data_IF_188017464935
#
_entry.id   IF_188017464935
#
_cell.length_a   1.000
_cell.length_b   1.000
_cell.length_c   1.000
_cell.angle_alpha   90.00
_cell.angle_beta   90.00
_cell.angle_gamma   90.00
#
_symmetry.space_group_name_H-M   'P 1'
#
loop_
_entity.id
_entity.type
_entity.pdbx_description
1 polymer ?
#
# COMPACT_ATOMS: atom_id res chain seq x y z
N UNK A 1 25.81 3.17 -8.01
CA UNK A 1 25.41 2.78 -9.64
C UNK A 1 23.92 3.03 -9.20
N UNK A 2 23.08 3.43 -10.35
CA UNK A 2 21.63 3.97 -10.38
C UNK A 2 21.12 5.50 -10.67
N UNK A 3 22.40 6.74 -10.95
CA UNK A 3 22.10 7.75 -11.88
C UNK A 3 20.61 7.13 -12.99
N UNK A 4 20.80 6.27 -14.04
CA UNK A 4 20.31 6.04 -14.95
C UNK A 4 18.73 5.50 -14.78
N UNK A 5 18.59 5.24 -13.51
CA UNK A 5 17.17 4.84 -13.16
C UNK A 5 16.11 6.20 -12.46
N UNK A 6 16.87 7.23 -12.55
CA UNK A 6 16.06 8.54 -12.18
C UNK A 6 15.99 9.47 -12.91
N UNK A 7 16.47 9.00 -14.46
CA UNK A 7 15.52 9.17 -15.80
C UNK A 7 15.30 8.36 -16.75
N UNK A 8 14.81 7.48 -16.09
CA UNK A 8 14.35 5.91 -16.34
C UNK A 8 12.37 6.25 -16.64
N UNK A 9 11.78 7.01 -17.41
CA UNK A 9 10.28 6.57 -17.60
C UNK A 9 9.34 5.07 -18.57
N UNK A 10 8.54 4.50 -18.01
CA UNK A 10 7.92 3.66 -18.93
C UNK A 10 7.07 4.27 -19.09
N UNK A 11 6.93 4.45 -20.63
CA UNK A 11 5.88 5.39 -21.72
C UNK A 11 5.00 4.17 -21.69
N UNK A 12 3.84 4.00 -20.65
CA UNK A 12 2.76 2.97 -21.27
C UNK A 12 1.68 3.28 -22.37
N UNK A 13 2.47 2.56 -23.78
CA UNK A 13 1.62 3.38 -25.02
C UNK A 13 0.27 2.68 -24.95
N UNK A 14 -0.33 4.31 -25.40
CA UNK A 14 -2.04 4.27 -25.37
C UNK A 14 -1.88 3.86 -26.93
N UNK A 15 -2.74 2.59 -27.53
CA UNK A 15 -3.03 2.67 -28.69
C UNK A 15 -3.94 3.59 -29.23
N UNK A 16 -4.47 4.82 -28.79
CA UNK A 16 -5.37 5.66 -29.22
C UNK A 16 -5.65 6.74 -28.31
N UNK A 17 -5.23 7.90 -27.74
CA UNK A 17 -5.81 8.62 -26.94
C UNK A 17 -6.94 9.31 -27.12
N UNK A 18 -7.87 8.85 -27.89
CA UNK A 18 -9.27 9.24 -27.91
C UNK A 18 -10.16 8.28 -27.26
N UNK A 19 -9.62 6.68 -26.83
CA UNK A 19 -10.06 5.90 -25.84
C UNK A 19 -9.98 5.61 -24.53
N UNK A 20 -9.42 7.33 -23.81
CA UNK A 20 -9.40 7.76 -23.07
C UNK A 20 -10.73 7.56 -21.94
N UNK A 21 -10.99 7.14 -20.80
CA UNK A 21 -12.61 7.21 -20.04
C UNK A 21 -12.18 8.13 -19.91
N UNK A 22 -13.87 9.03 -19.62
CA UNK A 22 -13.92 10.36 -18.67
C UNK A 22 -13.68 9.90 -17.21
N UNK A 23 -13.21 10.88 -16.71
CA UNK A 23 -13.41 10.48 -15.38
C UNK A 23 -14.92 10.01 -14.42
N UNK A 24 -16.41 10.69 -15.34
CA UNK A 24 -17.53 10.28 -14.82
C UNK A 24 -17.29 8.94 -15.26
N UNK A 25 -17.45 8.48 -16.61
CA UNK A 25 -17.47 6.78 -17.15
C UNK A 25 -16.62 6.20 -16.14
N UNK A 26 -15.39 6.07 -15.22
CA UNK A 26 -14.26 5.36 -14.62
C UNK A 26 -15.07 5.36 -13.77
N UNK A 27 -16.00 6.59 -12.83
CA UNK A 27 -16.65 6.55 -11.38
C UNK A 27 -18.02 5.43 -11.63
N UNK A 28 -19.06 6.19 -12.82
CA UNK A 28 -19.86 4.57 -13.38
C UNK A 28 -19.30 3.26 -13.46
N UNK A 29 -18.07 2.99 -13.72
CA UNK A 29 -17.63 1.55 -13.97
C UNK A 29 -17.35 1.44 -12.58
N UNK A 30 -17.12 1.96 -11.52
CA UNK A 30 -16.50 1.37 -10.24
C UNK A 30 -17.96 0.97 -9.19
N UNK A 31 -18.79 1.82 -9.87
CA UNK A 31 -19.78 1.75 -9.41
C UNK A 31 -21.09 1.12 -9.31
N UNK A 32 -21.29 0.78 -11.11
CA UNK A 32 -21.96 -0.56 -11.42
C UNK A 32 -21.22 -1.74 -11.54
N UNK A 33 -19.88 -1.52 -11.81
CA UNK A 33 -19.50 -2.90 -12.26
C UNK A 33 -19.40 -4.20 -11.27
N UNK A 34 -19.10 -5.47 -12.00
CA UNK A 34 -19.28 -6.72 -11.13
C UNK A 34 -17.25 -6.39 -10.84
N UNK A 35 -16.72 -7.49 -9.86
CA UNK A 35 -15.71 -7.48 -9.66
C UNK A 35 -14.67 -7.52 -10.99
N UNK A 36 -14.89 -8.52 -12.11
CA UNK A 36 -13.99 -8.49 -12.75
C UNK A 36 -13.87 -7.08 -14.10
N UNK A 37 -15.58 -6.36 -13.63
CA UNK A 37 -15.43 -5.05 -14.16
C UNK A 37 -14.66 -4.11 -13.72
N UNK A 38 -14.94 -4.27 -12.38
CA UNK A 38 -13.96 -2.99 -11.77
C UNK A 38 -12.17 -3.24 -11.40
N UNK A 39 -11.80 -5.17 -11.84
CA UNK A 39 -10.46 -5.15 -12.36
C UNK A 39 -10.17 -4.73 -13.52
N UNK A 40 -11.04 -5.43 -14.45
CA UNK A 40 -10.35 -4.08 -15.57
C UNK A 40 -10.62 -2.35 -15.97
N UNK A 41 -11.26 -1.42 -14.36
CA UNK A 41 -11.72 -0.70 -15.07
C UNK A 41 -10.49 -0.01 -13.62
N UNK A 42 -10.00 -0.72 -12.73
CA UNK A 42 -8.60 -0.23 -11.91
C UNK A 42 -7.68 -0.32 -12.58
N UNK A 43 -7.15 -1.31 -13.52
CA UNK A 43 -6.13 -1.44 -14.48
C UNK A 43 -5.83 -0.30 -15.43
N UNK A 44 -7.37 0.15 -16.07
CA UNK A 44 -7.24 1.46 -17.10
C UNK A 44 -7.04 2.07 -15.92
N UNK A 45 -7.43 2.80 -14.74
CA UNK A 45 -7.13 3.97 -13.87
C UNK A 45 -5.81 3.97 -13.79
N UNK A 46 -5.23 2.90 -13.21
CA UNK A 46 -3.52 2.80 -13.04
C UNK A 46 -2.82 3.18 -14.01
N UNK A 47 -3.21 2.81 -15.50
CA UNK A 47 -1.63 3.23 -16.36
C UNK A 47 -2.82 4.52 -16.85
N UNK A 48 -3.70 5.26 -16.43
CA UNK A 48 -3.90 6.82 -16.78
C UNK A 48 -3.15 7.35 -15.76
N UNK A 49 -2.84 6.73 -14.56
CA UNK A 49 -2.31 7.51 -13.19
C UNK A 49 -0.31 7.29 -13.44
N UNK A 50 0.02 6.29 -13.66
CA UNK A 50 1.63 6.17 -14.07
C UNK A 50 1.67 6.81 -15.70
N UNK A 51 0.64 6.80 -16.66
CA UNK A 51 0.96 7.91 -17.36
C UNK A 51 1.13 9.85 -16.97
N UNK A 52 0.60 10.21 -15.45
CA UNK A 52 0.27 11.41 -15.42
C UNK A 52 -0.53 12.21 -15.07
N UNK A 53 -1.71 11.91 -14.94
CA UNK A 53 -2.87 12.06 -14.80
C UNK A 53 -3.28 11.51 -13.28
N UNK A 54 -3.03 12.25 -12.36
CA UNK A 54 -3.32 11.29 -10.87
C UNK A 54 -4.74 11.19 -10.63
N UNK A 55 -6.11 11.29 -11.53
CA UNK A 55 -7.22 10.91 -11.05
C UNK A 55 -7.58 11.16 -9.80
N UNK A 56 -7.50 12.49 -9.21
CA UNK A 56 -7.29 12.02 -7.48
C UNK A 56 -8.90 12.28 -7.31
N UNK A 57 -10.14 12.54 -7.99
CA UNK A 57 -11.31 12.55 -7.80
C UNK A 57 -12.16 11.45 -7.85
N UNK A 58 -11.45 10.07 -7.88
CA UNK A 58 -11.71 8.58 -7.55
C UNK A 58 -11.98 8.34 -6.72
N UNK A 59 -10.75 9.01 -5.85
CA UNK A 59 -10.74 8.34 -4.06
C UNK A 59 -11.15 7.85 -3.43
N UNK A 60 -12.82 8.59 -3.58
CA UNK A 60 -14.00 8.28 -2.88
C UNK A 60 -14.44 7.18 -3.34
N UNK A 61 -14.58 6.97 -4.67
CA UNK A 61 -15.59 6.08 -5.67
C UNK A 61 -14.62 4.56 -5.48
N UNK A 62 -13.47 4.37 -5.09
CA UNK A 62 -12.79 3.61 -5.07
C UNK A 62 -12.71 2.75 -3.57
N UNK A 63 -12.99 3.98 -2.46
CA UNK A 63 -13.37 3.80 -1.03
C UNK A 63 -14.42 3.02 -1.16
N UNK A 64 -15.74 3.80 -1.82
CA UNK A 64 -17.61 3.09 -1.38
C UNK A 64 -17.06 1.72 -2.36
N UNK A 65 -16.45 1.80 -2.80
CA UNK A 65 -17.08 0.79 -4.10
C UNK A 65 -15.96 -0.68 -4.44
N UNK A 66 -14.72 0.13 -4.63
CA UNK A 66 -13.64 -1.17 -4.48
C UNK A 66 -13.05 -1.50 -3.13
N UNK A 67 -12.76 -1.24 -2.50
CA UNK A 67 -12.24 -1.39 -0.77
C UNK A 67 -12.77 -2.14 -0.35
N UNK A 68 -14.29 -2.38 -0.24
CA UNK A 68 -15.50 -3.73 0.68
C UNK A 68 -15.39 -4.29 -0.29
N UNK A 69 -14.58 -4.64 -1.59
CA UNK A 69 -14.94 -5.92 -2.15
C UNK A 69 -14.24 -7.02 -1.60
N UNK A 70 -14.34 -8.54 -1.30
CA UNK A 70 -14.16 -9.38 -0.87
C UNK A 70 -12.52 -9.74 -2.23
N UNK A 71 -12.51 -9.14 -3.41
CA UNK A 71 -12.39 -9.30 -4.08
C UNK A 71 -10.40 -9.62 -3.93
N UNK A 72 -9.91 -10.75 -4.13
CA UNK A 72 -7.92 -10.55 -3.66
C UNK A 72 -7.89 -9.04 -4.94
N UNK A 73 -7.32 -9.97 -6.14
CA UNK A 73 -7.29 -9.50 -7.16
C UNK A 73 -7.67 -7.79 -7.59
N UNK A 74 -8.60 -7.23 -6.93
CA UNK A 74 -9.19 -6.11 -6.83
C UNK A 74 -8.73 -5.48 -5.57
N UNK A 75 -8.53 -5.93 -3.92
CA UNK A 75 -7.65 -5.42 -3.36
C UNK A 75 -5.84 -5.43 -3.57
N UNK A 76 -5.69 -5.93 -4.52
CA UNK A 76 -4.45 -6.05 -4.88
C UNK A 76 -4.14 -4.09 -5.84
N UNK A 77 -4.70 -4.33 -6.96
CA UNK A 77 -4.79 -3.50 -7.50
C UNK A 77 -5.32 -1.98 -6.80
N UNK A 78 -6.27 -1.79 -5.82
CA UNK A 78 -6.30 -1.12 -4.99
C UNK A 78 -5.21 -0.24 -3.79
N UNK A 79 -4.24 -1.36 -3.40
CA UNK A 79 -3.00 -0.88 -2.77
C UNK A 79 -2.19 -0.44 -3.85
N UNK A 80 -2.08 -0.96 -5.28
CA UNK A 80 -1.12 0.12 -6.10
C UNK A 80 -2.04 1.78 -6.10
N UNK A 81 -3.33 1.34 -6.37
CA UNK A 81 -3.53 2.68 -6.43
C UNK A 81 -3.48 3.68 -5.34
N UNK A 82 -3.50 3.34 -3.71
CA UNK A 82 -3.26 4.01 -2.64
C UNK A 82 -1.52 4.48 -3.35
N UNK A 83 -0.62 3.51 -3.49
CA UNK A 83 0.96 3.71 -3.82
C UNK A 83 1.11 5.17 -5.00
N UNK A 84 -0.11 5.27 -5.69
CA UNK A 84 0.48 6.29 -6.93
C UNK A 84 -0.75 8.03 -6.32
N UNK A 85 -1.76 7.50 -5.71
CA UNK A 85 -2.71 8.77 -5.32
C UNK A 85 -2.28 9.49 -4.20
N UNK A 86 -2.38 11.06 -4.97
CA UNK A 86 -2.06 11.87 -4.02
C UNK A 86 -2.90 12.18 -2.60
N UNK A 87 -1.77 11.85 -1.49
CA UNK A 87 -1.91 12.01 -0.24
C UNK A 87 -2.85 13.50 0.39
N UNK A 88 -2.16 14.46 -0.22
CA UNK A 88 -2.03 15.90 0.01
C UNK A 88 -3.09 16.33 -0.76
N UNK A 89 -4.00 17.50 0.24
CA UNK A 89 -4.65 18.77 -0.76
C UNK A 89 -3.54 19.96 -1.60
N UNK A 90 -4.33 20.64 -1.96
CA UNK A 90 -3.59 22.07 -2.49
C UNK A 90 -2.61 22.35 -1.01
N UNK A 91 -2.89 22.73 -0.25
CA UNK A 91 -2.64 23.20 1.24
C UNK A 91 -1.36 22.39 1.59
N UNK A 92 -1.20 21.36 1.27
CA UNK A 92 -0.46 20.09 2.15
C UNK A 92 -0.72 19.46 3.20
N UNK A 93 -2.07 20.04 3.29
CA UNK A 93 -2.49 18.97 4.32
C UNK A 93 -3.32 17.39 3.77
N UNK A 94 -3.08 16.41 4.93
CA UNK A 94 -3.55 14.89 4.44
C UNK A 94 -5.20 15.12 3.79
N UNK A 95 -5.64 14.48 2.98
CA UNK A 95 -6.89 14.87 2.71
C UNK A 95 -7.58 14.03 3.67
N UNK A 96 -9.05 13.98 3.43
CA UNK A 96 -9.93 14.04 5.15
C UNK A 96 -10.19 11.57 4.94
N UNK A 97 -10.01 11.62 3.26
CA UNK A 97 -10.67 9.90 3.24
C UNK A 97 -9.95 9.57 3.49
N UNK A 98 -8.47 9.87 3.89
CA UNK A 98 -7.31 8.71 4.30
C UNK A 98 -7.63 8.34 5.82
N UNK A 99 -8.62 8.93 6.15
CA UNK A 99 -8.96 8.46 7.61
C UNK A 99 -9.66 6.81 7.36
N UNK A 100 -10.46 7.35 6.44
CA UNK A 100 -11.23 5.63 5.56
C UNK A 100 -10.30 4.67 5.52
N UNK A 101 -9.63 5.18 4.52
CA UNK A 101 -8.42 3.99 3.96
C UNK A 101 -7.24 3.83 5.01
N UNK A 102 -7.32 4.61 6.23
CA UNK A 102 -6.14 3.90 7.57
C UNK A 102 -6.87 2.70 8.28
N UNK A 103 -8.11 3.80 8.51
CA UNK A 103 -9.14 2.34 9.20
C UNK A 103 -9.12 1.04 7.97
N UNK A 104 -9.25 0.97 7.12
CA UNK A 104 -9.35 0.26 5.89
C UNK A 104 -7.79 -0.74 6.36
N UNK A 105 -6.54 -0.19 6.20
CA UNK A 105 -5.59 -1.27 6.59
C UNK A 105 -5.25 -1.49 8.04
N UNK A 106 -5.78 -0.81 8.72
CA UNK A 106 -6.08 -1.35 9.98
C UNK A 106 -6.44 -2.73 9.95
N UNK A 107 -7.43 -2.74 9.30
CA UNK A 107 -8.51 -3.92 9.54
C UNK A 107 -7.21 -4.89 8.53
N UNK A 108 -7.29 -5.05 7.78
CA UNK A 108 -5.83 -5.58 6.73
C UNK A 108 -5.10 -5.69 7.40
N UNK A 109 -4.40 -5.36 8.09
CA UNK A 109 -2.80 -5.99 8.86
C UNK A 109 -3.89 -6.73 10.18
N UNK A 110 -5.17 -7.11 10.22
CA UNK A 110 -4.96 -7.97 11.42
C UNK A 110 -6.01 -8.69 10.53
N UNK A 111 -6.51 -9.07 9.31
CA UNK A 111 -7.13 -10.08 8.37
C UNK A 111 -6.63 -11.33 8.97
N UNK A 112 -7.47 -12.40 8.97
CA UNK A 112 -7.03 -14.16 9.22
C UNK A 112 -6.39 -14.44 8.05
N UNK A 113 -6.16 -13.86 6.85
CA UNK A 113 -5.16 -14.25 5.78
C UNK A 113 -3.99 -13.74 5.72
N UNK A 114 -3.14 -14.71 5.83
CA UNK A 114 -1.86 -14.51 6.05
C UNK A 114 -0.89 -13.56 4.79
N UNK A 115 -1.76 -13.72 3.67
CA UNK A 115 -1.30 -13.09 2.20
C UNK A 115 -2.17 -11.49 2.30
N UNK A 116 -3.43 -11.59 2.96
CA UNK A 116 -3.71 -10.22 3.17
C UNK A 116 -2.77 -9.36 3.67
N UNK A 117 -2.02 -9.95 5.10
CA UNK A 117 -1.33 -8.87 6.30
C UNK A 117 0.02 -8.92 5.17
N UNK A 118 0.22 -9.67 4.91
CA UNK A 118 1.61 -9.58 3.75
C UNK A 118 2.03 -8.45 2.78
N UNK A 119 0.77 -8.50 1.82
CA UNK A 119 0.71 -7.40 0.93
C UNK A 119 0.50 -6.21 1.68
N UNK A 120 -0.20 -6.03 2.34
CA UNK A 120 -0.23 -4.66 3.16
C UNK A 120 0.61 -4.42 4.08
N UNK A 121 1.37 -4.60 5.00
CA UNK A 121 2.88 -5.28 5.19
C UNK A 121 3.71 -4.21 4.09
N UNK A 122 3.80 -4.81 2.93
CA UNK A 122 4.69 -4.34 1.90
C UNK A 122 4.04 -3.18 1.21
N UNK A 123 2.84 -2.51 1.38
CA UNK A 123 2.43 -1.50 0.99
C UNK A 123 2.87 -0.55 2.40
N UNK A 124 2.67 -1.00 3.75
CA UNK A 124 3.27 0.05 4.73
C UNK A 124 4.83 0.37 4.58
N UNK A 125 6.14 -0.47 3.84
CA UNK A 125 6.82 -0.01 3.64
C UNK A 125 7.05 1.20 2.31
N UNK A 126 5.86 1.65 1.76
CA UNK A 126 6.36 2.56 0.94
C UNK A 126 5.39 3.92 1.64
N UNK A 127 4.63 4.15 2.53
CA UNK A 127 4.50 5.30 3.27
C UNK A 127 5.24 5.93 3.83
N UNK A 128 5.35 7.25 3.44
CA UNK A 128 6.32 8.06 3.75
C UNK A 128 5.58 9.53 4.64
N UNK A 129 4.35 9.42 5.46
CA UNK A 129 3.29 10.02 5.82
C UNK A 129 3.06 9.99 7.57
N UNK A 130 3.52 10.61 8.30
CA UNK A 130 3.32 10.14 9.72
C UNK A 130 2.06 10.08 10.45
N UNK A 131 1.32 10.75 9.35
CA UNK A 131 -0.11 10.68 9.90
C UNK A 131 -0.50 9.55 9.89
N UNK A 132 -0.36 9.07 8.33
CA UNK A 132 -1.28 7.68 7.62
C UNK A 132 -0.48 6.51 9.33
N UNK A 133 0.90 6.67 8.94
CA UNK A 133 1.57 5.55 9.87
C UNK A 133 1.26 5.58 11.23
N UNK A 134 1.21 6.53 12.22
CA UNK A 134 0.89 6.28 13.43
C UNK A 134 -0.53 5.35 13.85
N UNK A 135 -1.23 5.68 13.06
CA UNK A 135 -2.22 4.40 13.38
C UNK A 135 -2.04 3.31 13.55
N UNK A 136 -0.78 2.89 12.61
CA UNK A 136 -0.41 1.45 11.93
C UNK A 136 0.76 0.92 12.59
N UNK A 137 1.16 1.65 13.49
CA UNK A 137 2.52 1.25 14.54
C UNK A 137 2.24 0.06 15.19
N UNK A 138 0.94 -0.27 15.91
CA UNK A 138 0.84 -1.04 16.88
C UNK A 138 0.14 -2.46 16.04
N UNK A 139 -0.76 -2.37 15.07
CA UNK A 139 -0.88 -3.33 14.35
C UNK A 139 0.24 -4.19 13.65
N UNK A 140 1.26 -3.37 13.33
CA UNK A 140 2.61 -3.72 12.70
C UNK A 140 3.62 -4.39 13.43
N UNK A 141 3.47 -3.88 14.66
CA UNK A 141 4.18 -4.22 15.75
C UNK A 141 3.93 -5.89 15.72
N UNK A 142 2.18 -5.97 16.11
CA UNK A 142 1.86 -7.20 16.80
C UNK A 142 1.84 -8.19 14.96
N UNK A 143 2.07 -7.73 14.20
CA UNK A 143 2.15 -8.82 13.01
C UNK A 143 4.01 -9.26 12.91
N UNK A 144 4.87 -9.00 13.61
CA UNK A 144 6.14 -9.40 14.12
C UNK A 144 6.24 -11.17 14.91
N UNK A 145 5.21 -11.21 15.94
CA UNK A 145 4.74 -12.14 16.42
C UNK A 145 3.54 -13.38 16.03
N UNK A 146 3.55 -12.76 14.62
CA UNK A 146 2.25 -13.90 13.85
C UNK A 146 2.81 -15.25 13.61
N UNK A 147 1.79 -16.38 13.83
CA UNK A 147 2.35 -17.48 13.81
C UNK A 147 2.91 -18.00 12.16
N UNK A 148 2.66 -17.24 11.08
CA UNK A 148 3.11 -17.62 9.78
C UNK A 148 4.54 -16.91 9.60
N UNK A 149 5.52 -17.56 9.13
CA UNK A 149 6.85 -16.79 8.66
C UNK A 149 6.56 -15.88 7.18
N UNK A 150 5.95 -16.22 6.89
CA UNK A 150 5.23 -15.09 5.47
C UNK A 150 4.42 -13.64 6.19
N UNK A 151 3.97 -13.72 7.43
CA UNK A 151 3.86 -12.42 7.72
C UNK A 151 5.07 -11.83 8.38
N UNK A 152 5.85 -12.86 9.03
CA UNK A 152 6.68 -11.96 10.54
C UNK A 152 7.94 -11.51 9.28
N UNK A 153 8.43 -11.85 8.40
CA UNK A 153 9.19 -11.67 7.09
C UNK A 153 9.05 -10.39 6.43
N UNK A 154 7.72 -9.86 6.18
CA UNK A 154 7.18 -8.79 5.52
C UNK A 154 7.36 -7.49 6.52
N UNK A 155 6.56 -8.14 8.11
CA UNK A 155 6.77 -7.71 9.49
C UNK A 155 8.15 -6.74 9.00
N UNK A 156 9.22 -7.56 9.42
CA UNK A 156 10.69 -6.90 9.75
C UNK A 156 11.09 -5.56 8.81
N UNK A 157 10.47 -6.21 7.21
CA UNK A 157 10.79 -5.08 7.00
C UNK A 157 9.93 -3.53 6.95
N UNK A 158 8.78 -3.96 7.10
CA UNK A 158 7.60 -2.82 7.67
C UNK A 158 8.32 -1.95 8.77
N UNK A 159 8.53 -2.29 9.52
CA UNK A 159 9.49 -1.86 10.60
C UNK A 159 10.61 -1.18 10.86
N UNK A 160 11.47 -1.73 10.29
CA UNK A 160 12.89 -1.23 9.59
C UNK A 160 12.78 0.08 8.62
N UNK A 161 11.75 -0.12 7.62
CA UNK A 161 11.33 1.08 6.69
C UNK A 161 10.49 2.39 7.24
N UNK A 162 9.77 2.29 8.47
CA UNK A 162 9.02 3.17 9.49
C UNK A 162 10.04 3.41 9.97
N UNK A 163 11.26 2.64 10.75
CA UNK A 163 12.51 3.60 11.22
C UNK A 163 13.15 4.54 10.48
N UNK A 164 13.96 3.88 9.12
CA UNK A 164 14.51 4.64 8.10
C UNK A 164 13.80 5.85 7.80
N UNK A 165 12.41 6.26 7.39
CA UNK A 165 11.88 7.15 6.71
C UNK A 165 11.06 8.13 8.39
N UNK A 166 10.88 7.32 9.36
CA UNK A 166 10.07 8.20 10.18
C UNK A 166 10.56 7.76 11.86
N UNK A 167 11.41 7.74 12.03
CA UNK A 167 12.42 7.06 13.69
C UNK A 167 11.75 7.92 14.55
N UNK A 168 11.04 8.89 14.56
CA UNK A 168 10.70 9.57 15.79
C UNK A 168 9.15 8.66 16.21
N UNK A 169 8.59 7.87 14.82
CA UNK A 169 6.99 7.31 15.00
C UNK A 169 7.58 5.46 16.15
N UNK A 170 8.38 5.38 15.70
CA UNK A 170 9.19 4.18 16.23
C UNK A 170 10.70 3.84 16.98
N UNK A 171 11.06 4.60 17.49
CA UNK A 171 12.54 4.77 17.69
C UNK A 171 13.26 3.48 18.51
N UNK A 172 12.70 2.49 19.26
CA UNK A 172 12.71 1.26 19.75
C UNK A 172 12.71 0.31 18.55
N UNK A 173 12.63 0.76 16.84
CA UNK A 173 12.69 -0.38 16.04
C UNK A 173 14.02 -1.34 16.11
N UNK A 174 15.48 -0.82 16.31
CA UNK A 174 16.15 -1.46 16.25
C UNK A 174 16.37 -2.87 17.28
N UNK A 175 16.00 -2.43 18.40
CA UNK A 175 15.98 -3.50 19.89
C UNK A 175 14.92 -4.71 19.61
N UNK A 176 13.69 -3.74 18.87
CA UNK A 176 12.60 -4.56 19.02
C UNK A 176 13.05 -6.16 17.96
N UNK A 177 13.58 -5.70 16.41
CA UNK A 177 14.32 -6.23 15.38
C UNK A 177 15.63 -7.25 16.12
N UNK A 178 16.30 -6.91 16.84
CA UNK A 178 17.60 -7.49 17.09
C UNK A 178 16.97 -8.84 18.22
N UNK A 179 15.83 -8.23 19.22
CA UNK A 179 14.98 -9.03 19.91
C UNK A 179 14.17 -10.44 18.76
N UNK A 180 13.93 -9.65 17.57
CA UNK A 180 13.14 -11.06 17.17
C UNK A 180 14.25 -11.54 16.40
N UNK A 181 15.07 -11.32 15.90
CA UNK A 181 16.26 -12.14 14.87
C UNK A 181 16.73 -13.12 15.92
N UNK A 182 17.21 -12.84 17.35
CA UNK A 182 17.24 -13.77 18.69
C UNK A 182 16.64 -14.89 18.71
N UNK A 183 14.88 -14.61 18.77
CA UNK A 183 13.80 -16.04 18.65
C UNK A 183 13.75 -16.46 17.68
N UNK A 184 13.90 -15.72 16.46
CA UNK A 184 13.42 -16.44 15.20
C UNK A 184 14.17 -17.69 14.43
N UNK A 185 13.42 -18.48 14.15
CA UNK A 185 13.96 -19.42 13.53
C UNK A 185 13.68 -19.93 11.86
N UNK A 186 12.64 -19.49 11.58
CA UNK A 186 13.00 -19.04 9.64
C UNK A 186 13.91 -18.61 9.24
N UNK A 187 14.64 -19.23 8.28
CA UNK A 187 16.03 -19.22 7.83
C UNK A 187 15.56 -17.14 7.09
N UNK A 188 14.38 -17.43 6.56
CA UNK A 188 14.26 -15.96 5.40
C UNK A 188 13.64 -14.97 6.62
N UNK A 189 13.27 -15.28 7.55
CA UNK A 189 12.37 -13.97 8.76
C UNK A 189 14.28 -13.49 9.19
N UNK A 190 14.66 -14.43 9.30
CA UNK A 190 16.56 -14.00 10.01
C UNK A 190 17.01 -13.71 8.70
N UNK A 191 17.38 -14.04 7.86
CA UNK A 191 17.88 -13.15 6.62
C UNK A 191 17.53 -11.70 6.49
N UNK A 192 15.94 -11.53 6.50
CA UNK A 192 15.33 -10.64 6.63
C UNK A 192 15.71 -9.65 7.75
N UNK A 193 15.92 -9.82 8.91
CA UNK A 193 15.75 -8.95 10.24
C UNK A 193 17.26 -8.80 10.27
N UNK A 194 18.35 -9.72 10.14
CA UNK A 194 19.34 -9.14 9.90
C UNK A 194 19.95 -8.27 8.96
N UNK A 195 19.32 -8.06 7.85
CA UNK A 195 19.34 -7.18 6.59
C UNK A 195 18.57 -5.81 6.82
N UNK A 196 17.26 -5.76 7.64
CA UNK A 196 16.53 -4.57 8.74
C UNK A 196 17.99 -4.01 9.51
N UNK A 197 18.48 -4.84 10.11
CA UNK A 197 19.56 -3.95 11.59
C UNK A 197 20.36 -3.27 10.53
#
# INVERSE_FOLDING_TARGET
>A
MAAFLENSYSLVHQDNAADVPSQNELKNALEKGSDEQKIETMKKILSIMLNGDPQAGLLMHIIRFVMPSKSKPLKKLMYFFFEVCPKHDAQGKLRQEWILVCNAIRFDLQAPNEYVRGNTLRFVTKLRDAELVEPLLQPVRQCLAHRHAYVRKNATFAIASIFTHLPELMPDAPDLLVTFLDDENDPTCKRNAFAAL
#
